data_IF_645991366357
#
_entry.id   IF_645991366357
#
_cell.length_a   1.000
_cell.length_b   1.000
_cell.length_c   1.000
_cell.angle_alpha   90.00
_cell.angle_beta   90.00
_cell.angle_gamma   90.00
#
_symmetry.space_group_name_H-M   'P 1'
#
loop_
_entity.id
_entity.type
_entity.pdbx_description
1 polymer ?
#
# COMPACT_ATOMS: atom_id res chain seq x y z
N UNK A 1 32.54 -2.49 11.90
CA UNK A 1 31.66 -1.40 10.84
C UNK A 1 31.35 -2.57 9.83
N UNK A 2 29.65 -2.76 10.08
CA UNK A 2 29.01 -3.89 9.34
C UNK A 2 27.42 -3.02 9.44
N UNK A 3 27.27 -2.52 8.18
CA UNK A 3 26.15 -1.48 8.28
C UNK A 3 24.99 -2.59 7.68
N UNK A 4 24.68 -4.01 7.59
CA UNK A 4 24.09 -4.73 6.74
C UNK A 4 23.33 -5.67 8.33
N UNK A 5 22.85 -5.09 9.02
CA UNK A 5 21.87 -5.24 9.97
C UNK A 5 20.70 -5.75 8.92
N UNK A 6 19.88 -6.83 9.25
CA UNK A 6 18.72 -7.58 8.48
C UNK A 6 17.45 -6.12 8.87
N UNK A 7 17.50 -6.56 10.02
CA UNK A 7 16.37 -5.23 11.11
C UNK A 7 16.22 -3.88 10.07
N UNK A 8 17.16 -3.33 9.57
CA UNK A 8 17.21 -2.20 9.14
C UNK A 8 16.51 -2.04 7.45
N UNK A 9 17.05 -2.81 6.93
CA UNK A 9 16.25 -3.40 5.79
C UNK A 9 15.25 -3.79 5.00
N UNK A 10 14.56 -4.44 6.10
CA UNK A 10 13.08 -5.05 6.72
C UNK A 10 12.47 -3.72 6.85
N UNK A 11 12.65 -2.93 7.66
CA UNK A 11 12.22 -1.69 8.44
C UNK A 11 11.94 -0.81 6.91
N UNK A 12 12.55 -0.38 6.20
CA UNK A 12 12.57 0.05 4.94
C UNK A 12 11.83 -0.07 4.35
N UNK A 13 11.75 -1.84 3.90
CA UNK A 13 10.74 -1.95 2.98
C UNK A 13 9.56 -2.29 3.48
N UNK A 14 9.40 -2.17 4.88
CA UNK A 14 7.92 -2.53 5.20
C UNK A 14 7.13 -0.87 5.19
N UNK A 15 8.52 0.32 5.15
CA UNK A 15 7.86 1.60 5.53
C UNK A 15 7.57 1.45 3.94
N UNK A 16 8.07 1.48 2.98
CA UNK A 16 7.97 1.26 1.69
C UNK A 16 6.49 0.91 1.18
N UNK A 17 6.10 -0.23 1.78
CA UNK A 17 5.42 -1.04 1.50
C UNK A 17 3.82 -0.04 2.25
N UNK A 18 3.96 0.16 3.32
CA UNK A 18 2.96 0.76 4.35
C UNK A 18 2.72 2.49 3.31
N UNK A 19 3.72 3.14 2.97
CA UNK A 19 3.89 3.86 1.91
C UNK A 19 3.06 3.71 0.88
N UNK A 20 2.92 2.75 0.03
CA UNK A 20 2.38 2.33 -1.54
C UNK A 20 0.74 1.92 -1.13
N UNK A 21 0.86 1.40 -0.16
CA UNK A 21 -0.95 0.84 0.42
C UNK A 21 -1.46 1.81 0.76
N UNK A 22 -0.85 3.23 1.86
CA UNK A 22 -1.67 4.56 1.64
C UNK A 22 -2.07 5.28 0.57
N UNK A 23 -0.66 5.44 -0.24
CA UNK A 23 -1.35 6.09 -1.66
C UNK A 23 -2.21 5.11 -2.56
N UNK A 24 -2.31 3.70 -2.67
CA UNK A 24 -3.29 2.68 -3.01
C UNK A 24 -4.20 2.75 -2.67
N UNK A 25 -4.52 3.50 -1.03
CA UNK A 25 -6.13 3.98 -0.85
C UNK A 25 -6.53 5.20 -0.74
N UNK A 26 -5.58 6.06 -1.10
CA UNK A 26 -6.12 7.66 -1.67
C UNK A 26 -6.47 6.85 -3.04
N UNK A 27 -5.73 6.23 -3.93
CA UNK A 27 -5.96 6.22 -4.94
C UNK A 27 -7.65 5.32 -5.22
N UNK A 28 -8.06 4.85 -4.23
CA UNK A 28 -9.05 3.98 -4.70
C UNK A 28 -10.20 4.78 -3.72
N UNK A 29 -9.95 5.52 -2.61
CA UNK A 29 -10.69 6.69 -2.25
C UNK A 29 -11.78 8.34 -3.25
N UNK A 30 -10.26 8.70 -4.17
CA UNK A 30 -10.60 9.40 -4.47
C UNK A 30 -10.70 9.13 -6.27
N UNK A 31 -9.85 7.90 -6.76
CA UNK A 31 -9.52 7.98 -8.54
C UNK A 31 -8.10 8.44 -9.10
N UNK A 32 -7.43 9.59 -7.86
CA UNK A 32 -6.17 9.70 -8.32
C UNK A 32 -5.04 8.96 -8.17
N UNK A 33 -4.33 8.71 -9.54
CA UNK A 33 -3.18 8.06 -9.27
C UNK A 33 -2.26 9.00 -9.46
N UNK A 34 -0.99 8.65 -8.28
CA UNK A 34 0.22 9.15 -8.49
C UNK A 34 1.18 9.10 -9.50
N UNK A 35 1.38 9.93 -9.94
CA UNK A 35 2.09 9.88 -11.52
C UNK A 35 3.65 9.79 -11.05
N UNK A 36 4.05 8.28 -11.38
CA UNK A 36 5.56 8.28 -11.16
C UNK A 36 6.86 8.98 -12.10
N UNK A 37 6.19 9.57 -13.15
CA UNK A 37 6.75 10.48 -13.76
C UNK A 37 7.39 11.65 -13.38
N UNK A 38 6.59 12.24 -12.29
CA UNK A 38 7.20 13.33 -11.67
C UNK A 38 7.27 12.82 -10.05
N UNK A 39 7.51 11.84 -9.54
CA UNK A 39 7.97 11.87 -8.23
C UNK A 39 9.55 11.26 -9.01
N UNK A 40 9.97 10.44 -9.88
CA UNK A 40 11.55 9.81 -9.98
C UNK A 40 11.69 9.80 -11.32
N UNK A 41 12.99 10.80 -11.08
CA UNK A 41 13.40 10.80 -12.43
C UNK A 41 14.89 9.91 -12.77
N UNK A 42 14.33 9.04 -14.06
CA UNK A 42 14.88 7.72 -14.34
C UNK A 42 14.25 6.59 -14.58
N UNK A 43 13.96 6.23 -15.48
CA UNK A 43 13.24 5.24 -16.24
C UNK A 43 13.08 3.75 -15.48
N UNK A 44 14.33 3.39 -14.45
CA UNK A 44 14.71 2.28 -13.63
C UNK A 44 13.71 2.59 -12.34
N UNK A 45 14.22 3.87 -12.01
CA UNK A 45 13.30 4.34 -10.65
C UNK A 45 12.15 4.36 -10.45
N UNK A 46 11.29 4.64 -11.90
CA UNK A 46 9.98 4.99 -12.61
C UNK A 46 9.12 3.32 -12.13
N UNK A 47 10.06 2.49 -12.88
CA UNK A 47 9.75 1.41 -12.83
C UNK A 47 9.24 0.51 -11.85
N UNK A 48 10.46 0.60 -10.44
CA UNK A 48 10.27 0.32 -9.07
C UNK A 48 9.17 1.30 -8.35
N UNK A 49 9.18 2.36 -8.62
CA UNK A 49 8.04 3.07 -7.84
C UNK A 49 6.93 2.56 -8.43
N UNK A 50 6.27 1.80 -9.43
CA UNK A 50 5.47 1.51 -10.24
C UNK A 50 5.13 0.53 -9.59
N UNK A 51 5.97 -0.63 -9.77
CA UNK A 51 5.90 -1.98 -8.95
C UNK A 51 5.65 -1.93 -7.55
N UNK A 52 6.21 -1.00 -7.08
CA UNK A 52 5.65 -0.77 -5.46
C UNK A 52 4.54 -0.63 -5.31
N UNK A 53 3.45 0.68 -6.02
CA UNK A 53 2.89 0.83 -5.64
C UNK A 53 1.29 -0.05 -6.80
N UNK A 54 1.81 -1.10 -7.59
CA UNK A 54 1.22 -2.26 -8.13
C UNK A 54 0.63 -3.43 -6.64
N UNK A 55 2.25 -3.50 -5.61
CA UNK A 55 2.15 -3.98 -4.62
C UNK A 55 1.65 -3.41 -3.48
N UNK A 56 1.16 -2.48 -3.46
CA UNK A 56 0.34 -1.73 -2.02
C UNK A 56 -0.97 -1.82 -2.52
N UNK A 57 -1.36 -1.89 -4.30
CA UNK A 57 -2.70 -1.94 -4.17
C UNK A 57 -3.61 -3.24 -4.36
N UNK A 58 -2.48 -3.94 -4.62
CA UNK A 58 -2.94 -6.22 -4.44
C UNK A 58 -3.18 -6.25 -3.01
N UNK A 59 -2.09 -5.72 -1.85
CA UNK A 59 -2.30 -5.80 -0.64
C UNK A 59 -3.63 -4.87 -0.02
N UNK A 60 -3.78 -3.60 -0.18
CA UNK A 60 -4.55 -2.90 0.04
C UNK A 60 -6.32 -3.76 -0.33
N UNK A 61 -6.20 -4.03 -1.63
CA UNK A 61 -7.54 -4.72 -2.25
C UNK A 61 -7.90 -6.28 -1.59
N UNK A 62 -6.84 -6.97 -0.93
CA UNK A 62 -6.81 -8.40 -0.09
C UNK A 62 -7.56 -7.89 1.22
N UNK A 63 -6.52 -6.50 1.84
CA UNK A 63 -7.56 -6.61 2.76
C UNK A 63 -9.01 -5.60 2.99
N UNK A 64 -9.23 -4.87 2.24
CA UNK A 64 -10.35 -4.95 1.81
C UNK A 64 -11.45 -6.32 1.49
N UNK A 65 -11.31 -6.93 0.82
CA UNK A 65 -11.79 -8.16 0.46
C UNK A 65 -12.04 -9.32 1.94
N UNK A 66 -10.68 -9.12 2.51
CA UNK A 66 -11.04 -9.75 3.97
C UNK A 66 -11.80 -9.26 5.01
N UNK A 67 -11.81 -7.86 5.09
CA UNK A 67 -12.55 -6.91 6.12
C UNK A 67 -14.20 -7.29 5.65
N UNK A 68 -14.30 -7.12 4.48
CA UNK A 68 -15.79 -7.53 3.79
C UNK A 68 -16.36 -8.96 3.64
N UNK A 69 -15.43 -9.61 3.41
CA UNK A 69 -15.66 -11.52 3.93
C UNK A 69 -16.23 -11.46 5.69
N UNK A 70 -15.35 -10.18 6.64
CA UNK A 70 -15.64 -10.62 7.67
C UNK A 70 -16.88 -9.96 8.06
N UNK A 71 -17.42 -9.28 7.58
CA UNK A 71 -18.54 -8.10 7.64
C UNK A 71 -19.85 -9.18 7.27
N UNK A 72 -19.46 -10.08 6.42
CA UNK A 72 -20.83 -10.74 5.55
C UNK A 72 -21.10 -11.83 6.48
N UNK A 73 -19.81 -12.37 7.56
CA UNK A 73 -19.97 -13.50 8.16
C UNK A 73 -20.44 -13.44 9.81
N UNK A 74 -20.86 -11.66 10.04
CA UNK A 74 -21.43 -11.55 11.17
C UNK A 74 -20.34 -11.40 12.35
N UNK A 75 -19.25 -11.34 12.16
CA UNK A 75 -17.90 -10.99 12.36
C UNK A 75 -17.73 -9.66 12.87
N UNK A 76 -16.67 -9.26 13.63
CA UNK A 76 -15.92 -8.09 14.36
C UNK A 76 -16.05 -7.00 13.16
N UNK A 77 -16.52 -6.19 11.83
CA UNK A 77 -16.52 -5.49 11.66
C UNK A 77 -18.29 -5.00 10.93
N UNK A 78 -18.68 -4.35 11.65
CA UNK A 78 -20.40 -3.60 11.32
C UNK A 78 -19.96 -2.95 10.37
N UNK A 79 -21.44 -2.63 9.18
CA UNK A 79 -20.91 -1.16 8.50
C UNK A 79 -21.49 -0.24 9.40
N UNK A 80 -20.93 0.34 10.44
CA UNK A 80 -21.28 1.53 11.59
C UNK A 80 -21.35 2.96 10.84
N UNK A 81 -22.65 3.12 10.67
CA UNK A 81 -22.39 4.22 9.39
C UNK A 81 -21.97 5.57 10.69
N UNK A 82 -20.29 6.34 10.76
CA UNK A 82 -19.83 7.15 11.48
C UNK A 82 -20.48 8.11 10.59
N UNK A 83 -21.91 8.72 11.20
CA UNK A 83 -22.14 10.07 11.30
C UNK A 83 -22.69 10.62 12.53
#
# INVERSE_FOLDING_TARGET
MGVFSAGNLTHLAVEAVLVAVVIAGVHEATGCTMAPDKAVTGEKGQWWVKEWLMMGEWIFKEACSKAESSAKKGGLFRRDRIV
#
